data_IF_279698677037
#
_entry.id   IF_279698677037
#
_cell.length_a   1.000
_cell.length_b   1.000
_cell.length_c   1.000
_cell.angle_alpha   90.00
_cell.angle_beta   90.00
_cell.angle_gamma   90.00
#
_symmetry.space_group_name_H-M   'P 1'
#
loop_
_entity.id
_entity.type
_entity.pdbx_description
1 polymer ?
#
# COMPACT_ATOMS: atom_id res chain seq x y z
N UNK A 1 19.86 -12.75 -23.54
CA UNK A 1 20.84 -13.47 -23.45
C UNK A 1 21.25 -15.31 -23.41
N UNK A 2 22.09 -15.63 -23.58
CA UNK A 2 22.78 -17.16 -23.41
C UNK A 2 23.51 -17.29 -22.74
N UNK A 3 23.90 -18.68 -22.04
CA UNK A 3 25.29 -18.52 -21.20
C UNK A 3 25.87 -19.99 -21.76
N UNK A 4 26.88 -19.99 -22.26
CA UNK A 4 27.73 -21.44 -22.24
C UNK A 4 28.75 -21.99 -21.43
N UNK A 5 29.13 -23.56 -21.19
CA UNK A 5 29.51 -23.86 -20.16
C UNK A 5 30.91 -24.73 -20.93
N UNK A 6 32.02 -24.41 -20.96
CA UNK A 6 33.03 -25.71 -21.12
C UNK A 6 33.45 -26.31 -19.56
N UNK A 7 32.99 -27.93 -19.72
CA UNK A 7 33.36 -28.16 -18.58
C UNK A 7 34.63 -29.52 -19.05
N UNK A 8 35.30 -30.50 -18.15
CA UNK A 8 36.34 -31.26 -18.47
C UNK A 8 37.52 -31.23 -18.01
N UNK A 9 37.55 -29.86 -18.03
CA UNK A 9 39.45 -29.01 -17.90
C UNK A 9 39.14 -27.48 -18.89
N UNK A 10 40.02 -26.55 -18.47
CA UNK A 10 40.47 -25.14 -19.13
C UNK A 10 41.61 -24.85 -19.83
N UNK A 11 42.46 -26.36 -19.79
CA UNK A 11 43.39 -25.71 -20.26
C UNK A 11 43.31 -26.00 -22.07
N UNK A 12 43.91 -24.93 -22.79
CA UNK A 12 44.62 -24.91 -24.08
C UNK A 12 43.08 -23.71 -24.85
N UNK A 13 42.57 -23.69 -25.66
CA UNK A 13 42.26 -22.63 -26.64
C UNK A 13 40.91 -23.75 -26.89
N UNK A 14 39.81 -23.65 -27.53
CA UNK A 14 38.61 -24.41 -27.93
C UNK A 14 37.94 -23.98 -28.26
N UNK A 15 37.36 -24.30 -29.41
CA UNK A 15 35.78 -23.67 -29.97
C UNK A 15 34.76 -24.12 -30.37
N UNK A 16 33.68 -24.09 -30.80
CA UNK A 16 32.32 -24.37 -30.95
C UNK A 16 31.64 -23.56 -31.79
N UNK A 17 30.99 -24.13 -32.89
CA UNK A 17 30.18 -23.66 -33.81
C UNK A 17 28.56 -23.07 -33.30
N UNK A 18 28.02 -22.20 -33.77
CA UNK A 18 26.40 -21.95 -33.01
C UNK A 18 26.01 -21.35 -33.83
N UNK A 19 24.92 -21.95 -34.33
CA UNK A 19 23.83 -21.71 -35.64
C UNK A 19 22.18 -21.41 -34.36
N UNK A 20 21.75 -20.41 -35.23
CA UNK A 20 20.14 -19.62 -34.43
C UNK A 20 19.54 -20.37 -35.48
N UNK A 21 18.50 -21.17 -35.04
CA UNK A 21 17.43 -22.25 -35.76
C UNK A 21 16.02 -21.51 -35.15
N UNK A 22 15.62 -20.87 -36.27
CA UNK A 22 13.87 -20.51 -36.45
C UNK A 22 13.45 -21.69 -35.56
N UNK A 23 12.14 -21.26 -34.99
CA UNK A 23 11.01 -22.03 -34.01
C UNK A 23 9.60 -21.28 -34.69
N UNK A 24 9.27 -20.73 -33.39
CA UNK A 24 7.74 -20.28 -33.73
C UNK A 24 8.10 -18.47 -34.24
N UNK A 25 9.53 -18.42 -33.66
CA UNK A 25 10.15 -17.17 -33.81
C UNK A 25 11.22 -16.61 -35.38
N UNK A 26 10.90 -16.19 -36.14
CA UNK A 26 11.15 -15.98 -37.57
C UNK A 26 12.32 -15.26 -37.54
N UNK A 27 13.78 -15.64 -38.07
CA UNK A 27 14.91 -14.41 -38.39
C UNK A 27 14.44 -13.35 -39.10
N UNK A 28 14.61 -12.08 -38.40
CA UNK A 28 14.03 -10.77 -39.25
C UNK A 28 13.04 -10.08 -39.43
N UNK A 29 11.92 -11.06 -38.49
CA UNK A 29 10.65 -10.70 -38.12
C UNK A 29 11.05 -10.55 -36.31
N UNK A 30 11.40 -11.28 -35.63
CA UNK A 30 11.31 -11.48 -34.02
C UNK A 30 12.47 -11.15 -34.03
N UNK A 31 13.87 -11.91 -34.28
CA UNK A 31 15.62 -11.89 -34.00
C UNK A 31 16.14 -11.72 -35.12
N UNK A 32 17.33 -11.09 -35.05
CA UNK A 32 18.20 -10.90 -35.85
C UNK A 32 19.24 -12.15 -35.83
N UNK A 33 19.25 -12.99 -36.93
CA UNK A 33 20.00 -14.32 -37.18
C UNK A 33 21.45 -13.71 -36.91
N UNK A 34 22.41 -14.38 -36.02
CA UNK A 34 23.45 -14.23 -35.57
C UNK A 34 24.58 -15.34 -35.50
N UNK A 35 24.57 -16.25 -36.88
CA UNK A 35 25.54 -17.41 -35.98
C UNK A 35 26.90 -17.42 -36.08
N UNK A 36 27.39 -18.20 -35.61
CA UNK A 36 29.41 -18.23 -35.53
C UNK A 36 29.61 -19.20 -34.67
N UNK A 37 31.44 -18.52 -34.37
CA UNK A 37 32.11 -19.20 -33.48
C UNK A 37 32.15 -18.75 -32.16
N UNK A 38 31.95 -19.54 -31.19
CA UNK A 38 32.16 -19.46 -29.83
C UNK A 38 33.94 -19.76 -29.68
N UNK A 39 34.58 -18.96 -29.21
CA UNK A 39 36.04 -19.60 -28.49
C UNK A 39 35.73 -19.13 -27.20
N UNK A 40 36.63 -20.08 -26.66
CA UNK A 40 36.90 -19.94 -24.95
C UNK A 40 38.64 -19.98 -25.13
N UNK A 41 39.50 -19.06 -24.56
CA UNK A 41 40.32 -18.74 -24.03
C UNK A 41 40.98 -19.44 -22.98
N UNK A 42 42.20 -20.14 -22.91
CA UNK A 42 43.02 -20.74 -21.95
C UNK A 42 42.28 -20.32 -20.60
N UNK A 43 41.82 -20.87 -19.57
CA UNK A 43 41.40 -20.84 -18.72
C UNK A 43 40.00 -20.62 -18.51
N UNK A 44 38.98 -20.18 -19.27
CA UNK A 44 37.91 -19.73 -19.64
C UNK A 44 36.81 -21.19 -19.89
N UNK A 45 35.79 -20.78 -18.52
CA UNK A 45 35.08 -21.66 -18.27
C UNK A 45 33.48 -21.26 -18.73
N UNK A 46 33.30 -20.07 -18.92
CA UNK A 46 31.32 -20.20 -19.53
C UNK A 46 32.33 -18.43 -20.47
N UNK A 47 31.09 -18.42 -20.61
CA UNK A 47 30.81 -17.33 -21.84
C UNK A 47 29.51 -17.15 -22.30
N UNK A 48 28.81 -15.98 -22.38
CA UNK A 48 27.85 -15.67 -22.52
C UNK A 48 27.26 -14.53 -24.19
N UNK A 49 26.61 -15.55 -24.49
CA UNK A 49 26.19 -14.78 -26.11
C UNK A 49 24.64 -13.58 -25.92
N UNK A 50 25.01 -12.38 -26.48
CA UNK A 50 23.52 -11.70 -26.79
C UNK A 50 23.12 -12.06 -27.96
N UNK A 51 21.64 -12.19 -28.13
CA UNK A 51 21.45 -12.45 -29.26
C UNK A 51 19.74 -11.16 -29.06
N UNK A 52 20.28 -10.50 -30.33
CA UNK A 52 19.92 -9.30 -30.67
C UNK A 52 17.95 -9.27 -30.88
N UNK A 53 17.48 -9.41 -29.93
CA UNK A 53 15.45 -9.40 -30.93
C UNK A 53 15.11 -8.05 -31.31
N UNK A 54 14.15 -8.67 -31.88
CA UNK A 54 13.48 -7.26 -32.78
C UNK A 54 12.13 -6.90 -32.00
N UNK A 55 11.90 -5.89 -31.79
CA UNK A 55 10.62 -4.80 -31.11
C UNK A 55 9.96 -4.55 -32.20
N UNK A 56 8.80 -5.32 -31.83
CA UNK A 56 7.47 -4.64 -32.72
C UNK A 56 6.66 -3.88 -32.14
N UNK A 57 4.87 -3.82 -32.75
CA UNK A 57 3.82 -2.93 -32.23
C UNK A 57 3.00 -4.40 -32.06
N UNK A 58 2.88 -5.54 -32.47
CA UNK A 58 2.05 -6.80 -33.19
C UNK A 58 1.74 -7.46 -31.99
N UNK A 59 0.85 -7.87 -31.53
CA UNK A 59 0.27 -8.90 -30.38
C UNK A 59 0.67 -10.06 -31.10
N UNK A 60 1.70 -10.84 -30.25
CA UNK A 60 1.86 -12.11 -30.50
C UNK A 60 1.80 -13.09 -29.66
N UNK A 61 2.26 -14.20 -29.59
CA UNK A 61 2.56 -15.21 -28.65
C UNK A 61 3.95 -15.74 -28.10
N UNK A 62 3.88 -15.90 -27.48
CA UNK A 62 5.53 -16.29 -26.80
C UNK A 62 6.39 -16.91 -27.75
N UNK A 63 7.14 -16.69 -28.54
CA UNK A 63 7.71 -17.68 -29.77
C UNK A 63 9.45 -17.95 -28.83
N UNK A 64 9.78 -18.92 -29.88
CA UNK A 64 10.70 -19.78 -29.76
C UNK A 64 11.55 -19.70 -30.94
N UNK A 65 12.89 -19.44 -30.62
CA UNK A 65 13.95 -19.95 -31.40
C UNK A 65 15.31 -21.18 -30.83
N UNK A 66 15.82 -21.78 -31.43
CA UNK A 66 16.67 -22.60 -31.06
C UNK A 66 18.08 -22.54 -31.38
N UNK A 67 19.40 -22.44 -30.22
CA UNK A 67 21.07 -22.46 -30.19
C UNK A 67 21.11 -23.86 -30.91
N UNK A 68 21.61 -24.67 -31.25
CA UNK A 68 22.82 -25.82 -32.09
C UNK A 68 24.28 -25.49 -32.15
N UNK A 69 24.68 -26.41 -31.27
CA UNK A 69 25.71 -26.38 -31.21
C UNK A 69 26.50 -27.37 -32.63
N UNK A 70 27.82 -26.79 -32.99
CA UNK A 70 28.29 -28.12 -34.19
C UNK A 70 29.49 -27.64 -33.98
N UNK A 71 30.46 -28.95 -34.62
CA UNK A 71 32.04 -28.76 -34.76
C UNK A 71 33.03 -27.81 -34.15
N UNK A 72 33.23 -28.73 -33.32
CA UNK A 72 34.18 -28.12 -31.71
C UNK A 72 35.67 -28.65 -32.23
N UNK A 73 36.40 -28.04 -31.95
CA UNK A 73 37.70 -27.58 -32.25
C UNK A 73 38.46 -27.63 -30.92
N UNK A 74 39.85 -27.76 -30.87
CA UNK A 74 40.82 -27.85 -29.71
C UNK A 74 41.20 -29.16 -29.41
N UNK A 75 39.93 -29.92 -29.71
CA UNK A 75 40.12 -31.01 -28.98
C UNK A 75 38.91 -30.97 -27.71
N UNK A 76 38.06 -30.48 -27.87
CA UNK A 76 36.70 -30.30 -27.01
C UNK A 76 35.75 -31.54 -27.92
N UNK A 77 34.67 -31.86 -27.01
CA UNK A 77 33.48 -32.43 -27.88
C UNK A 77 31.94 -31.71 -27.18
N UNK A 78 30.88 -31.78 -27.98
CA UNK A 78 29.73 -31.05 -27.32
C UNK A 78 29.12 -31.95 -26.66
N UNK A 79 28.90 -31.42 -25.06
CA UNK A 79 28.31 -32.18 -23.90
C UNK A 79 26.69 -32.77 -24.46
N UNK A 80 25.98 -33.12 -23.42
CA UNK A 80 24.45 -32.60 -23.06
C UNK A 80 24.15 -31.67 -22.85
N UNK A 81 23.14 -30.90 -22.86
CA UNK A 81 22.58 -30.66 -24.22
C UNK A 81 23.16 -30.44 -25.49
N UNK A 82 23.19 -30.59 -26.61
CA UNK A 82 23.45 -30.08 -27.82
C UNK A 82 22.82 -28.91 -28.63
N UNK A 83 21.64 -28.55 -27.62
CA UNK A 83 21.16 -27.33 -28.13
C UNK A 83 20.24 -26.88 -27.18
N UNK A 84 19.77 -25.48 -26.98
CA UNK A 84 18.78 -25.11 -26.14
C UNK A 84 17.61 -24.09 -27.29
N UNK A 85 16.49 -24.06 -26.11
CA UNK A 85 15.71 -23.25 -26.89
C UNK A 85 15.69 -22.08 -25.83
N UNK A 86 15.59 -20.93 -26.48
CA UNK A 86 15.19 -19.16 -26.18
C UNK A 86 14.12 -19.27 -26.56
N UNK A 87 13.17 -18.70 -25.19
CA UNK A 87 11.57 -18.14 -26.05
C UNK A 87 11.80 -16.85 -25.65
N UNK A 88 11.03 -15.82 -26.30
CA UNK A 88 11.14 -14.43 -26.92
C UNK A 88 9.46 -14.50 -26.45
N UNK A 89 9.29 -13.68 -25.21
CA UNK A 89 7.98 -13.03 -24.27
C UNK A 89 7.77 -11.86 -24.56
N UNK A 90 6.14 -11.68 -25.58
CA UNK A 90 5.79 -11.22 -26.17
C UNK A 90 5.00 -9.73 -24.82
N UNK A 91 5.46 -8.92 -24.76
CA UNK A 91 5.04 -7.55 -24.19
C UNK A 91 4.22 -6.24 -24.48
N UNK A 92 3.39 -7.37 -25.78
CA UNK A 92 2.18 -6.28 -26.83
C UNK A 92 0.84 -6.42 -26.06
N UNK A 93 0.84 -7.55 -25.09
CA UNK A 93 -0.68 -7.61 -24.54
C UNK A 93 -1.59 -7.85 -25.25
N UNK A 94 -2.19 -8.93 -25.55
CA UNK A 94 -3.10 -8.32 -26.89
C UNK A 94 -4.61 -7.48 -26.64
N UNK A 95 -5.36 -7.12 -27.58
CA UNK A 95 -6.55 -6.54 -27.66
C UNK A 95 -7.82 -7.38 -28.21
N UNK A 96 -6.98 -9.06 -28.53
CA UNK A 96 -7.36 -9.55 -29.17
C UNK A 96 -7.83 -10.96 -28.23
N UNK A 97 -9.12 -11.56 -28.37
CA UNK A 97 -9.00 -12.29 -26.82
C UNK A 97 -8.28 -14.06 -27.84
N UNK A 98 -7.63 -14.08 -27.14
CA UNK A 98 -6.77 -15.20 -26.99
C UNK A 98 -6.16 -15.90 -25.79
N UNK A 99 -6.97 -16.70 -25.34
CA UNK A 99 -7.13 -17.86 -24.14
C UNK A 99 -5.52 -17.82 -23.73
N UNK A 100 -4.50 -17.16 -23.05
CA UNK A 100 -3.32 -17.83 -22.78
C UNK A 100 -2.20 -16.90 -22.21
N UNK A 101 -2.41 -15.56 -22.43
CA UNK A 101 -1.30 -14.89 -22.42
C UNK A 101 -2.04 -13.42 -21.51
N UNK A 102 -1.09 -12.90 -20.76
CA UNK A 102 -1.54 -11.97 -19.08
C UNK A 102 -1.98 -10.95 -19.64
N UNK A 103 -3.41 -10.81 -19.92
CA UNK A 103 -4.15 -9.72 -20.63
C UNK A 103 -4.05 -8.30 -19.49
N UNK A 104 -4.07 -7.02 -19.96
CA UNK A 104 -3.75 -6.21 -18.55
C UNK A 104 -4.90 -5.99 -17.68
N UNK A 105 -4.67 -5.98 -16.93
CA UNK A 105 -5.57 -5.78 -15.25
C UNK A 105 -5.98 -4.32 -14.88
N UNK A 106 -7.16 -3.90 -15.28
CA UNK A 106 -7.69 -2.76 -14.36
C UNK A 106 -7.47 -2.85 -13.27
N UNK A 107 -7.70 -1.88 -12.06
CA UNK A 107 -8.02 -2.16 -10.52
C UNK A 107 -8.28 -0.73 -9.96
N UNK A 108 -8.53 -0.52 -8.64
CA UNK A 108 -8.07 0.84 -8.27
C UNK A 108 -6.81 0.15 -7.40
N UNK A 109 -6.18 1.64 -7.18
CA UNK A 109 -4.70 1.96 -6.65
C UNK A 109 -4.86 1.60 -5.03
N UNK A 110 -5.76 1.61 -4.55
CA UNK A 110 -6.31 1.36 -3.58
C UNK A 110 -6.85 0.42 -3.18
N UNK A 111 -7.56 -0.17 -1.83
CA UNK A 111 -8.74 -0.37 -1.64
C UNK A 111 -9.76 0.13 -0.68
N UNK A 112 -9.25 1.58 0.10
CA UNK A 112 -9.92 2.17 0.87
C UNK A 112 -9.07 3.73 0.44
N UNK A 113 -10.14 4.58 0.76
CA UNK A 113 -9.74 5.78 0.97
C UNK A 113 -10.43 6.15 1.51
N UNK A 114 -10.05 7.55 1.81
CA UNK A 114 -10.26 8.63 3.02
C UNK A 114 -10.31 9.97 3.16
N UNK A 115 -11.05 10.90 2.85
CA UNK A 115 -10.42 12.42 3.00
C UNK A 115 -12.13 13.43 3.73
N UNK A 116 -11.62 14.12 4.09
CA UNK A 116 -12.28 15.10 4.90
C UNK A 116 -13.08 15.83 4.35
N UNK A 117 -14.30 15.83 4.23
CA UNK A 117 -15.32 16.20 3.35
C UNK A 117 -14.99 18.01 3.29
N UNK A 118 -14.39 18.69 3.90
CA UNK A 118 -13.74 20.28 4.06
C UNK A 118 -12.96 20.31 2.83
N UNK A 119 -12.48 19.26 2.09
CA UNK A 119 -11.14 19.30 1.17
C UNK A 119 -12.07 19.24 -0.28
N UNK A 120 -13.41 18.86 -0.50
CA UNK A 120 -14.02 19.06 -1.00
C UNK A 120 -14.01 18.53 -2.37
N UNK A 121 -13.34 17.23 -2.69
CA UNK A 121 -13.02 16.73 -3.52
C UNK A 121 -11.80 15.68 -3.13
N UNK A 122 -12.05 14.21 -3.34
CA UNK A 122 -11.02 13.11 -3.65
C UNK A 122 -10.49 12.90 -4.79
N UNK A 123 -9.01 12.55 -5.10
CA UNK A 123 -9.00 12.11 -6.77
C UNK A 123 -8.80 10.63 -6.23
N UNK A 124 -9.50 9.54 -6.90
CA UNK A 124 -9.26 8.11 -7.06
C UNK A 124 -8.59 7.31 -8.43
N UNK A 125 -7.54 6.48 -7.71
CA UNK A 125 -6.29 6.58 -8.94
C UNK A 125 -6.63 5.11 -9.65
N UNK A 126 -7.42 4.67 -10.83
CA UNK A 126 -6.82 3.28 -11.37
C UNK A 126 -5.60 3.12 -12.06
N UNK A 127 -5.61 2.12 -11.88
CA UNK A 127 -4.01 1.38 -12.02
C UNK A 127 -4.46 0.18 -13.34
N UNK A 128 -3.44 0.59 -14.05
CA UNK A 128 -3.57 -0.92 -15.67
C UNK A 128 -2.17 -1.15 -15.61
N UNK A 129 -2.69 -2.74 -14.87
CA UNK A 129 -1.00 -3.46 -14.86
C UNK A 129 -1.02 -5.10 -15.66
N UNK A 130 0.31 -5.21 -15.95
CA UNK A 130 0.48 -6.67 -16.32
C UNK A 130 0.26 -6.70 -18.04
N UNK A 131 0.49 -5.18 -18.68
CA UNK A 131 0.77 -4.13 -19.93
C UNK A 131 0.34 -3.36 -19.85
N UNK A 132 0.61 -2.41 -21.13
CA UNK A 132 0.36 -1.11 -21.63
C UNK A 132 0.18 -0.85 -22.97
N UNK A 133 0.50 -1.94 -23.95
CA UNK A 133 0.16 -1.68 -25.65
C UNK A 133 -1.11 -1.53 -25.69
N UNK A 134 -1.40 -0.65 -26.65
CA UNK A 134 -2.50 -0.56 -27.14
C UNK A 134 -3.39 -0.11 -25.98
N UNK A 135 -4.54 0.38 -26.54
CA UNK A 135 -5.83 1.00 -25.90
C UNK A 135 -6.67 0.40 -25.05
N UNK A 136 -7.04 0.77 -23.54
CA UNK A 136 -8.06 0.20 -22.61
C UNK A 136 -8.91 1.32 -22.19
N UNK A 137 -9.88 0.65 -21.74
CA UNK A 137 -10.61 1.58 -21.27
C UNK A 137 -11.61 0.41 -20.08
N UNK A 138 -12.08 1.38 -19.11
CA UNK A 138 -12.92 1.14 -18.05
C UNK A 138 -14.09 2.27 -17.10
N UNK A 139 -15.37 1.87 -16.91
CA UNK A 139 -16.28 2.12 -16.44
C UNK A 139 -15.93 2.63 -14.96
N UNK A 140 -16.59 3.86 -14.28
CA UNK A 140 -16.42 3.97 -12.74
C UNK A 140 -17.64 4.40 -12.34
N UNK A 141 -18.37 4.08 -11.02
CA UNK A 141 -19.25 4.51 -10.97
C UNK A 141 -19.11 4.71 -9.38
N UNK A 142 -19.37 5.54 -8.54
CA UNK A 142 -19.90 5.71 -7.00
C UNK A 142 -21.39 4.91 -6.76
N UNK A 143 -21.25 4.18 -5.68
CA UNK A 143 -22.25 3.56 -5.11
C UNK A 143 -23.05 4.12 -3.65
N UNK A 144 -24.00 4.35 -3.58
CA UNK A 144 -24.46 4.69 -1.81
C UNK A 144 -24.06 3.65 -0.81
N UNK A 145 -23.52 4.36 0.07
CA UNK A 145 -23.26 2.86 1.50
C UNK A 145 -24.48 4.26 2.95
N UNK A 146 -23.25 4.55 3.45
CA UNK A 146 -23.91 5.43 4.82
C UNK A 146 -23.82 6.56 4.17
N UNK A 147 -23.12 6.65 3.43
CA UNK A 147 -22.78 8.12 2.25
C UNK A 147 -23.91 8.63 1.62
N UNK A 148 -24.58 9.34 1.27
CA UNK A 148 -25.38 9.73 0.37
C UNK A 148 -25.04 10.48 -0.73
N UNK A 149 -25.77 10.37 -1.81
CA UNK A 149 -25.34 11.29 -3.01
C UNK A 149 -26.02 13.03 -2.99
N UNK A 150 -26.94 12.79 -2.30
CA UNK A 150 -27.45 13.94 -1.82
C UNK A 150 -27.32 14.72 -0.84
N UNK A 151 -26.45 14.37 0.04
CA UNK A 151 -26.19 15.56 1.51
C UNK A 151 -24.49 15.17 1.41
N UNK A 152 -23.48 13.93 1.16
CA UNK A 152 -22.27 13.62 1.41
C UNK A 152 -21.54 13.90 0.33
N UNK A 153 -21.74 13.80 -0.93
CA UNK A 153 -21.09 13.79 -1.98
C UNK A 153 -22.06 13.84 -3.39
N UNK A 154 -21.45 13.83 -4.27
CA UNK A 154 -21.82 14.26 -5.91
C UNK A 154 -21.40 12.79 -6.39
N UNK A 155 -22.53 12.13 -6.81
CA UNK A 155 -22.47 11.33 -7.85
C UNK A 155 -21.96 11.02 -8.91
N UNK A 156 -21.07 10.67 -8.94
CA UNK A 156 -19.63 10.99 -9.99
C UNK A 156 -19.84 9.22 -11.09
N UNK A 157 -19.84 9.01 -12.51
CA UNK A 157 -19.93 7.84 -12.80
C UNK A 157 -19.03 8.49 -14.57
N UNK A 158 -18.09 7.88 -15.13
CA UNK A 158 -17.70 7.84 -15.97
C UNK A 158 -16.61 7.07 -16.67
N UNK A 159 -16.13 7.09 -17.36
CA UNK A 159 -15.36 6.65 -18.57
C UNK A 159 -13.60 6.50 -18.61
N UNK A 160 -12.60 5.89 -18.07
CA UNK A 160 -11.22 5.90 -18.32
C UNK A 160 -10.68 5.72 -19.52
N UNK A 161 -10.27 6.25 -20.30
CA UNK A 161 -9.45 5.78 -21.19
C UNK A 161 -8.09 5.80 -21.36
N UNK A 162 -7.00 4.52 -21.48
CA UNK A 162 -6.04 4.29 -21.37
C UNK A 162 -5.42 4.39 -22.96
N UNK A 163 -4.31 5.52 -22.98
CA UNK A 163 -3.89 5.35 -24.57
C UNK A 163 -2.59 3.99 -23.97
N UNK A 164 -1.70 3.78 -25.27
CA UNK A 164 -0.85 2.75 -25.76
C UNK A 164 0.08 3.80 -24.35
N UNK A 165 0.93 2.84 -23.35
CA UNK A 165 1.56 2.81 -22.54
C UNK A 165 1.22 3.39 -21.30
N UNK A 166 -0.37 4.06 -21.42
CA UNK A 166 -0.45 4.67 -20.01
C UNK A 166 -0.65 4.14 -19.04
N UNK A 167 -0.40 3.77 -17.96
CA UNK A 167 -0.49 2.68 -16.98
C UNK A 167 -1.07 3.34 -15.45
N UNK A 168 -1.59 4.58 -15.65
CA UNK A 168 -2.76 5.15 -14.77
C UNK A 168 -3.29 5.84 -15.02
N UNK A 169 -4.76 6.36 -14.69
CA UNK A 169 -5.58 7.44 -14.95
C UNK A 169 -6.37 7.91 -13.79
N UNK A 170 -7.13 8.86 -13.37
CA UNK A 170 -7.59 9.05 -11.99
C UNK A 170 -9.00 9.57 -12.50
N UNK A 171 -9.65 10.05 -11.50
CA UNK A 171 -11.37 10.52 -11.23
C UNK A 171 -11.49 11.36 -10.20
N UNK A 172 -12.04 12.64 -10.25
CA UNK A 172 -12.13 13.28 -8.92
C UNK A 172 -14.15 12.66 -8.32
N UNK A 173 -13.87 12.52 -7.34
CA UNK A 173 -14.97 12.57 -6.58
C UNK A 173 -15.36 13.53 -5.31
N UNK A 174 -16.50 14.52 -6.11
CA UNK A 174 -16.80 16.12 -5.13
C UNK A 174 -17.60 15.47 -3.98
N UNK A 175 -16.82 16.01 -2.73
CA UNK A 175 -17.04 15.70 -1.13
C UNK A 175 -18.05 17.23 -1.39
N UNK A 176 -19.19 17.13 -0.29
CA UNK A 176 -20.12 18.41 0.09
C UNK A 176 -19.80 18.66 1.44
N UNK A 177 -19.27 19.45 1.77
CA UNK A 177 -18.55 20.15 3.35
C UNK A 177 -20.14 20.69 3.89
N UNK A 178 -20.30 20.10 5.14
CA UNK A 178 -21.49 20.67 5.54
C UNK A 178 -21.21 21.24 7.24
N UNK A 179 -22.21 21.38 8.06
CA UNK A 179 -22.05 22.25 9.69
C UNK A 179 -22.98 20.93 10.43
N UNK A 180 -23.53 19.57 10.02
CA UNK A 180 -23.61 18.33 11.13
C UNK A 180 -22.79 17.76 11.27
N UNK A 181 -23.18 17.12 12.31
CA UNK A 181 -21.80 16.20 12.97
C UNK A 181 -22.69 15.03 12.92
N UNK A 182 -22.53 14.22 11.76
CA UNK A 182 -22.79 12.66 11.02
C UNK A 182 -21.50 11.60 11.45
N UNK A 183 -20.78 12.15 11.51
CA UNK A 183 -19.49 10.53 11.60
C UNK A 183 -19.09 10.79 10.72
N UNK A 184 -18.22 9.93 10.38
CA UNK A 184 -17.23 9.37 9.28
C UNK A 184 -18.26 8.09 8.57
N UNK A 185 -18.45 8.79 7.38
CA UNK A 185 -19.55 7.90 6.53
C UNK A 185 -18.83 6.96 5.36
N UNK A 186 -19.64 6.39 4.99
CA UNK A 186 -18.49 4.95 3.46
C UNK A 186 -19.66 5.29 2.39
N UNK A 187 -19.10 5.36 1.11
CA UNK A 187 -19.46 5.18 -0.27
C UNK A 187 -18.66 3.92 -0.87
N UNK A 188 -19.39 2.80 -1.78
CA UNK A 188 -18.11 2.00 -2.88
C UNK A 188 -18.23 3.12 -4.20
N UNK A 189 -16.85 2.41 -4.39
CA UNK A 189 -16.40 3.04 -5.95
C UNK A 189 -16.08 1.32 -6.48
N UNK A 190 -17.20 1.32 -7.81
CA UNK A 190 -16.79 0.69 -8.41
C UNK A 190 -15.95 0.77 -9.92
N UNK A 191 -15.68 -0.55 -10.79
CA UNK A 191 -15.40 -0.72 -12.25
C UNK A 191 -16.22 -1.19 -12.65
N UNK A 192 -16.07 -1.37 -13.89
CA UNK A 192 -17.52 -2.03 -15.01
C UNK A 192 -16.99 -1.74 -16.18
N UNK A 193 -17.28 -3.02 -17.09
CA UNK A 193 -17.72 -2.60 -18.76
C UNK A 193 -16.14 -2.54 -19.02
N UNK A 194 -14.67 -3.31 -18.78
CA UNK A 194 -13.64 -3.13 -18.85
C UNK A 194 -13.54 -3.35 -20.86
N UNK A 195 -12.92 -2.93 -21.27
CA UNK A 195 -12.23 -2.64 -22.58
C UNK A 195 -10.98 -2.67 -23.17
N UNK A 196 -10.06 -4.00 -23.61
CA UNK A 196 -8.64 -4.33 -23.71
C UNK A 196 -8.46 -4.06 -22.99
N UNK A 197 -8.87 -4.77 -21.50
CA UNK A 197 -8.20 -5.25 -20.68
C UNK A 197 -9.33 -5.82 -19.88
N UNK A 198 -8.83 -6.82 -18.58
CA UNK A 198 -9.76 -7.26 -17.76
C UNK A 198 -9.87 -6.79 -16.56
N UNK A 199 -11.29 -7.20 -15.62
CA UNK A 199 -10.95 -6.57 -14.25
C UNK A 199 -10.03 -7.08 -13.18
N UNK A 200 -9.51 -6.79 -12.48
CA UNK A 200 -8.84 -7.20 -11.20
C UNK A 200 -10.11 -7.98 -9.86
N UNK A 201 -10.00 -9.08 -9.48
CA UNK A 201 -11.19 -9.26 -9.13
C UNK A 201 -11.39 -8.85 -7.29
N UNK A 202 -10.01 -8.75 -6.84
CA UNK A 202 -9.82 -8.02 -5.68
C UNK A 202 -9.54 -6.97 -5.70
N UNK A 203 -9.96 -6.25 -6.83
CA UNK A 203 -9.53 -4.65 -6.85
C UNK A 203 -10.59 -4.02 -7.88
N UNK A 204 -11.75 -4.43 -7.96
CA UNK A 204 -12.87 -3.81 -8.63
C UNK A 204 -14.04 -3.15 -8.05
N UNK A 205 -13.78 -2.88 -6.72
CA UNK A 205 -14.39 -2.08 -6.25
C UNK A 205 -13.63 -2.25 -4.72
N UNK A 206 -13.27 -0.69 -4.28
CA UNK A 206 -12.66 0.11 -3.10
C UNK A 206 -13.48 0.86 -2.14
N UNK A 207 -13.43 0.98 -0.91
CA UNK A 207 -14.30 1.90 -0.23
C UNK A 207 -13.53 3.24 -0.03
N UNK A 208 -14.42 4.21 0.00
CA UNK A 208 -14.14 5.37 0.42
C UNK A 208 -14.60 6.18 1.50
N UNK A 209 -13.75 6.58 2.26
CA UNK A 209 -14.36 7.18 3.69
C UNK A 209 -14.65 8.26 3.67
N UNK A 210 -16.10 9.56 3.92
CA UNK A 210 -16.13 10.69 4.21
C UNK A 210 -15.56 11.18 6.13
N UNK A 211 -14.78 11.26 6.15
CA UNK A 211 -14.25 11.86 6.86
C UNK A 211 -15.32 13.32 7.96
N UNK A 212 -16.03 13.10 8.86
CA UNK A 212 -16.65 14.03 9.18
C UNK A 212 -14.87 15.24 9.93
N UNK A 213 -15.55 16.52 9.63
CA UNK A 213 -14.64 17.29 10.70
C UNK A 213 -15.76 18.06 11.53
N UNK A 214 -16.67 18.25 11.35
CA UNK A 214 -17.73 18.68 12.66
C UNK A 214 -17.33 18.39 13.74
N UNK A 215 -17.54 19.21 14.44
CA UNK A 215 -17.43 19.22 15.89
C UNK A 215 -18.92 19.12 16.53
N UNK A 216 -19.59 18.65 17.44
CA UNK A 216 -21.00 18.36 17.76
C UNK A 216 -20.88 19.41 18.81
N UNK A 217 -21.38 21.19 18.51
CA UNK A 217 -20.88 22.24 19.53
C UNK A 217 -22.10 22.36 20.23
N UNK A 218 -23.45 21.53 20.10
CA UNK A 218 -24.78 21.41 21.01
C UNK A 218 -24.23 20.68 22.35
N UNK A 219 -24.78 20.85 23.36
CA UNK A 219 -24.43 20.23 24.35
C UNK A 219 -23.51 20.15 25.00
N UNK A 220 -23.00 20.15 26.78
CA UNK A 220 -21.85 19.98 27.26
C UNK A 220 -20.93 18.94 27.09
N UNK A 221 -21.41 18.09 26.17
CA UNK A 221 -20.87 16.66 25.94
C UNK A 221 -20.07 15.71 27.56
N UNK A 222 -19.32 14.79 27.05
CA UNK A 222 -18.43 13.84 28.42
C UNK A 222 -17.34 13.71 28.39
N UNK A 223 -16.53 13.50 29.17
CA UNK A 223 -15.58 14.17 29.06
C UNK A 223 -14.64 12.58 30.03
N UNK A 224 -13.92 11.84 28.49
CA UNK A 224 -13.18 10.50 28.86
C UNK A 224 -11.42 10.44 28.20
N UNK A 225 -10.66 9.65 29.10
CA UNK A 225 -9.47 9.55 28.53
C UNK A 225 -9.36 9.14 27.23
N UNK A 226 -8.70 9.56 26.65
CA UNK A 226 -8.91 8.77 24.73
C UNK A 226 -8.70 7.40 24.83
N UNK A 227 -7.85 6.61 25.76
CA UNK A 227 -7.48 4.88 25.66
C UNK A 227 -8.03 4.74 27.25
N UNK A 228 -8.11 3.31 27.44
CA UNK A 228 -8.46 2.49 28.74
C UNK A 228 -7.15 2.27 29.59
N UNK A 229 -6.08 1.58 28.59
CA UNK A 229 -4.53 1.56 29.09
C UNK A 229 -3.70 2.23 28.04
N UNK A 230 -2.40 2.64 28.98
CA UNK A 230 -1.27 3.83 28.37
C UNK A 230 0.04 2.95 28.74
N UNK A 231 0.95 2.98 28.29
CA UNK A 231 2.44 1.93 28.50
C UNK A 231 3.30 3.09 28.08
N UNK A 232 4.20 3.00 29.05
CA UNK A 232 5.15 4.53 28.99
C UNK A 232 6.67 3.29 29.51
N UNK A 233 7.79 3.74 28.70
CA UNK A 233 9.10 3.17 29.61
C UNK A 233 9.64 4.18 30.39
N UNK A 234 10.43 3.76 31.61
CA UNK A 234 10.66 4.46 32.27
C UNK A 234 11.78 5.25 32.25
N UNK A 235 12.69 4.95 30.89
CA UNK A 235 13.74 6.21 30.82
C UNK A 235 12.69 7.13 29.36
N UNK A 236 11.29 7.54 29.81
CA UNK A 236 10.78 8.16 29.14
C UNK A 236 10.08 9.51 30.60
N UNK A 237 10.67 10.46 30.79
CA UNK A 237 10.77 11.32 31.84
C UNK A 237 9.41 11.88 31.57
N UNK A 238 8.29 11.61 30.43
CA UNK A 238 6.86 11.94 30.52
C UNK A 238 6.18 10.74 29.70
N UNK A 239 4.96 10.63 30.30
CA UNK A 239 4.15 9.87 29.76
C UNK A 239 2.65 11.29 28.94
N UNK A 240 2.26 10.94 27.77
CA UNK A 240 1.58 12.08 27.56
C UNK A 240 0.02 11.52 27.55
N UNK A 241 -0.88 11.73 28.14
CA UNK A 241 -2.41 11.11 28.40
C UNK A 241 -2.92 12.72 27.47
N UNK A 242 -4.45 11.99 26.57
CA UNK A 242 -5.21 12.72 25.90
C UNK A 242 -6.25 12.14 26.98
N UNK A 243 -6.87 13.36 27.15
CA UNK A 243 -8.51 13.28 27.52
C UNK A 243 -9.35 13.75 26.35
N UNK A 244 -10.90 13.61 26.53
CA UNK A 244 -11.27 13.69 24.99
C UNK A 244 -12.81 13.64 25.84
N UNK A 245 -13.40 15.25 24.69
CA UNK A 245 -14.65 15.35 25.15
C UNK A 245 -15.67 15.25 23.39
N UNK A 246 -16.22 14.17 24.05
CA UNK A 246 -17.59 14.52 22.80
C UNK A 246 -18.86 14.25 23.36
N UNK A 247 -19.76 14.41 22.32
CA UNK A 247 -20.95 14.64 21.99
C UNK A 247 -21.53 15.49 22.84
N UNK A 248 -20.79 16.81 22.53
CA UNK A 248 -20.81 18.34 22.80
C UNK A 248 -19.59 19.02 23.13
N UNK A 249 -19.14 20.54 22.93
CA UNK A 249 -18.52 21.07 23.07
C UNK A 249 -18.66 22.57 23.27
N UNK A 250 -20.14 22.52 23.85
CA UNK A 250 -20.96 23.73 24.11
C UNK A 250 -20.26 24.20 25.38
N UNK A 251 -20.13 25.28 25.95
CA UNK A 251 -19.42 26.29 26.69
C UNK A 251 -18.11 25.55 27.51
N UNK A 252 -17.72 26.31 28.24
CA UNK A 252 -16.67 25.29 29.45
C UNK A 252 -16.73 24.84 30.35
N UNK A 253 -16.23 23.53 30.42
CA UNK A 253 -16.38 22.70 31.26
C UNK A 253 -14.77 21.95 31.50
N UNK A 254 -15.02 21.66 32.76
CA UNK A 254 -13.33 21.15 33.58
C UNK A 254 -14.16 19.42 33.88
N UNK A 255 -12.78 18.90 34.50
CA UNK A 255 -12.72 17.57 34.89
C UNK A 255 -11.25 17.36 35.87
N UNK A 256 -11.64 17.01 37.06
CA UNK A 256 -10.26 16.21 37.67
C UNK A 256 -10.42 15.40 37.54
N UNK A 257 -8.64 15.39 37.04
CA UNK A 257 -8.08 13.92 36.81
C UNK A 257 -6.76 13.60 38.29
N UNK A 258 -7.13 12.32 38.72
CA UNK A 258 -6.62 11.59 39.98
C UNK A 258 -5.71 10.34 39.58
N UNK A 259 -4.57 10.45 40.35
CA UNK A 259 -3.69 8.58 39.84
C UNK A 259 -4.18 8.33 41.28
N UNK A 260 -3.83 6.78 41.25
CA UNK A 260 -3.86 6.14 42.31
C UNK A 260 -3.18 5.25 42.52
N UNK A 261 -2.01 4.95 43.03
CA UNK A 261 -0.81 3.57 43.39
C UNK A 261 -1.62 2.22 42.97
N UNK A 262 -0.61 1.71 42.15
CA UNK A 262 -0.60 0.17 42.01
C UNK A 262 0.40 -0.94 42.45
N UNK A 263 1.48 -1.06 41.36
CA UNK A 263 2.81 -1.60 41.94
C UNK A 263 3.50 -0.66 42.38
N UNK A 264 3.94 0.76 40.92
CA UNK A 264 4.08 1.97 41.04
C UNK A 264 3.41 2.94 41.86
N UNK A 265 4.10 3.48 42.92
CA UNK A 265 4.03 4.65 43.63
C UNK A 265 4.27 5.88 43.45
N UNK A 266 2.93 6.99 43.61
CA UNK A 266 3.37 8.31 43.47
C UNK A 266 5.16 8.19 44.37
N UNK A 267 5.63 9.08 43.90
CA UNK A 267 6.74 10.03 44.33
C UNK A 267 8.03 9.01 44.73
N UNK A 268 7.92 7.68 43.62
CA UNK A 268 8.78 6.77 43.65
C UNK A 268 8.94 6.54 41.88
N UNK A 269 7.69 6.19 41.26
CA UNK A 269 7.95 5.86 39.77
C UNK A 269 6.85 7.21 39.05
N UNK A 270 5.99 7.81 39.96
CA UNK A 270 5.77 8.57 39.03
C UNK A 270 5.50 10.21 40.27
N UNK A 271 4.89 11.25 39.27
CA UNK A 271 4.47 12.32 40.15
C UNK A 271 3.07 12.07 39.86
N UNK A 272 2.69 12.44 42.00
CA UNK A 272 1.66 12.16 41.68
C UNK A 272 0.77 13.23 40.92
N UNK A 273 -0.71 12.48 40.14
CA UNK A 273 -1.75 13.68 39.63
C UNK A 273 -2.66 13.83 40.27
N UNK A 274 -2.98 15.35 40.91
CA UNK A 274 -4.52 15.60 40.59
C UNK A 274 -4.64 17.18 41.08
N UNK A 275 -4.97 16.97 39.16
CA UNK A 275 -4.98 18.42 38.83
C UNK A 275 -6.72 18.50 38.26
N UNK A 276 -6.85 19.80 37.93
CA UNK A 276 -8.02 19.80 37.06
C UNK A 276 -7.73 20.41 35.78
N UNK A 277 -8.37 20.23 34.53
CA UNK A 277 -8.10 20.63 33.27
C UNK A 277 -9.69 21.10 32.74
N UNK A 278 -9.39 22.12 31.87
CA UNK A 278 -10.39 23.05 31.53
C UNK A 278 -10.98 22.95 29.59
N UNK A 279 -12.16 22.17 29.71
CA UNK A 279 -12.36 22.36 28.55
C UNK A 279 -12.77 24.24 27.43
N UNK A 280 -12.14 24.64 26.48
CA UNK A 280 -13.17 25.72 26.71
C UNK A 280 -14.17 25.53 25.52
N UNK A 281 -15.21 26.34 25.43
CA UNK A 281 -16.15 26.11 23.94
C UNK A 281 -15.55 25.53 22.76
N UNK A 282 -15.98 24.79 22.32
CA UNK A 282 -15.37 24.33 20.88
C UNK A 282 -14.42 23.07 21.22
N UNK A 283 -13.58 22.98 22.09
CA UNK A 283 -12.94 22.03 22.51
C UNK A 283 -12.92 20.91 22.46
N UNK A 284 -12.71 19.89 21.86
CA UNK A 284 -12.95 18.28 21.89
C UNK A 284 -11.88 17.55 22.46
N UNK A 285 -10.66 18.29 22.85
CA UNK A 285 -9.84 17.46 23.40
C UNK A 285 -8.66 17.80 24.15
N UNK A 286 -7.85 17.48 25.08
CA UNK A 286 -6.53 18.24 25.67
C UNK A 286 -5.26 17.02 26.43
N UNK A 287 -4.39 17.19 25.83
CA UNK A 287 -3.21 16.69 26.10
C UNK A 287 -2.86 16.94 27.89
N UNK A 288 -2.31 15.90 28.85
CA UNK A 288 -1.65 16.53 29.77
C UNK A 288 -0.45 15.92 29.93
N UNK A 289 0.72 16.10 31.10
CA UNK A 289 2.11 15.17 30.79
C UNK A 289 2.07 15.23 31.89
N UNK A 290 2.33 13.69 32.76
CA UNK A 290 2.63 13.17 33.77
C UNK A 290 4.46 12.75 33.45
N UNK A 291 5.00 13.13 34.55
CA UNK A 291 6.32 13.85 35.17
C UNK A 291 6.38 11.74 35.21
N UNK A 292 7.52 11.09 34.52
CA UNK A 292 7.59 9.42 35.32
C UNK A 292 8.74 9.50 35.60
N UNK A 293 9.09 9.13 36.90
CA UNK A 293 10.18 8.90 37.68
C UNK A 293 11.52 7.76 37.55
N UNK A 294 12.42 7.69 36.73
CA UNK A 294 13.14 7.15 36.69
C UNK A 294 14.24 7.19 37.75
N UNK A 295 14.64 5.36 37.91
CA UNK A 295 15.52 4.89 38.98
C UNK A 295 16.83 4.06 38.26
N UNK A 296 17.75 3.75 39.19
CA UNK A 296 18.66 2.59 38.78
C UNK A 296 18.49 1.31 39.28
N UNK A 297 17.29 0.52 39.50
CA UNK A 297 16.75 -0.32 40.11
C UNK A 297 16.21 -1.25 38.73
N UNK A 298 16.34 -2.34 39.39
CA UNK A 298 15.37 -3.67 37.83
C UNK A 298 14.42 -3.71 38.70
N UNK A 299 13.64 -3.29 38.48
CA UNK A 299 12.15 -3.16 38.67
C UNK A 299 11.31 -4.22 38.11
N UNK A 300 10.13 -5.28 38.16
CA UNK A 300 9.24 -5.80 37.05
C UNK A 300 8.39 -4.48 36.68
N UNK A 301 7.83 -4.49 35.39
CA UNK A 301 6.68 -3.38 34.69
C UNK A 301 5.71 -3.49 36.23
N UNK A 302 5.46 -1.68 36.11
CA UNK A 302 4.54 -1.68 37.29
C UNK A 302 3.43 -1.28 36.65
N UNK A 303 2.60 -0.30 37.79
CA UNK A 303 0.84 -0.30 37.06
C UNK A 303 0.62 0.46 38.42
N UNK A 304 -0.23 1.65 37.39
CA UNK A 304 -0.83 2.54 38.47
C UNK A 304 -2.08 3.47 37.64
N UNK A 305 -2.89 3.88 38.31
CA UNK A 305 -4.34 4.05 37.71
C UNK A 305 -4.83 5.56 37.48
N UNK A 306 -5.53 5.79 36.75
CA UNK A 306 -5.78 7.21 36.17
C UNK A 306 -7.25 7.08 36.32
N UNK A 307 -7.89 8.43 36.96
CA UNK A 307 -9.47 8.32 37.06
C UNK A 307 -10.10 9.80 37.22
N UNK A 308 -11.33 10.18 36.40
CA UNK A 308 -11.71 11.42 35.93
C UNK A 308 -12.88 11.33 36.98
N UNK A 309 -13.20 12.47 37.75
CA UNK A 309 -14.00 12.92 38.83
C UNK A 309 -13.95 14.53 38.45
N UNK A 310 -15.43 14.35 39.30
CA UNK A 310 -15.79 16.09 39.24
C UNK A 310 -16.10 16.90 38.00
N UNK A 311 -17.01 16.43 37.03
CA UNK A 311 -17.01 17.50 36.03
C UNK A 311 -17.92 18.86 35.89
N UNK A 312 -17.47 19.85 35.56
CA UNK A 312 -18.16 20.80 35.68
C UNK A 312 -18.79 21.42 34.81
N UNK A 313 -20.30 22.35 34.99
CA UNK A 313 -21.13 23.25 33.73
C UNK A 313 -21.49 22.22 33.04
N UNK A 314 -22.22 21.24 33.56
CA UNK A 314 -23.51 20.07 33.10
C UNK A 314 -22.43 19.27 32.65
N UNK A 315 -21.52 19.06 32.15
CA UNK A 315 -20.23 17.50 31.80
C UNK A 315 -20.77 16.37 32.40
N UNK A 316 -20.94 15.42 31.48
CA UNK A 316 -20.66 13.77 31.89
C UNK A 316 -19.44 13.56 31.94
N UNK A 317 -19.54 12.28 32.56
CA UNK A 317 -18.13 11.23 32.54
C UNK A 317 -18.44 10.26 31.65
N UNK A 318 -17.51 10.02 30.31
CA UNK A 318 -17.62 9.07 29.50
C UNK A 318 -16.82 7.84 29.89
N UNK A 319 -17.08 6.51 28.84
CA UNK A 319 -16.21 5.73 29.10
C UNK A 319 -14.63 5.91 27.87
N UNK A 320 -13.65 5.60 28.28
CA UNK A 320 -13.25 5.31 29.64
C UNK A 320 -13.08 6.29 30.67
N UNK A 321 -13.63 6.47 31.61
CA UNK A 321 -13.29 7.32 32.88
C UNK A 321 -12.47 6.61 33.83
N UNK A 322 -11.93 5.97 33.73
CA UNK A 322 -10.80 5.31 34.81
C UNK A 322 -9.71 4.71 33.28
N UNK A 323 -8.32 4.81 33.19
CA UNK A 323 -7.26 4.35 32.69
C UNK A 323 -6.12 3.40 33.59
N UNK A 324 -5.64 2.49 32.87
CA UNK A 324 -4.42 1.75 33.60
C UNK A 324 -3.31 1.97 32.76
N UNK A 325 -2.16 2.60 33.39
CA UNK A 325 -0.63 3.01 33.18
C UNK A 325 0.06 1.73 33.62
N UNK A 326 0.88 1.62 32.60
CA UNK A 326 2.31 0.45 32.55
C UNK A 326 3.81 1.38 32.56
N UNK A 327 4.36 1.45 33.41
CA UNK A 327 5.95 1.50 33.24
C UNK A 327 6.29 0.95 33.14
N UNK A 328 6.75 0.07 31.82
CA UNK A 328 8.01 -0.52 31.51
C UNK A 328 9.68 -0.39 31.63
N UNK A 329 9.93 -1.02 32.47
CA UNK A 329 11.95 -1.43 33.08
C UNK A 329 12.39 -1.16 32.05
#
# INVERSE_FOLDING_TARGET
MITFIRTGGAEGSVSVEYTLTDGTAKAAEDYVKSDGTLTFAAGETSRSLSIDIIDDDDSESDETLTVILAEPEGGAAIGSPTSATITIDDDEGGGGSQSGVNQPTLRFAALNYAMSEKEGSVTIIVERVGGSAGTASVSYATVEGTARSTIDYTTTTGTLQFAAGETEKSFSVPLKDDSSTEGNEKLQLKLTNPAGAVLDQERLTADLTIVDDEVITSGTGSLRFGEAEYTVGEDNDVLMVTVMRSGGTKGNVSVTIKSANGTAKATEDFEKVDTTITFRAGEAEKIFAITILSDDKDDPDELFTLSLSAPTNGAALGSPKDAEVMIQQ
#
